data_IF_930686504669
#
_entry.id   IF_930686504669
#
_cell.length_a   1.000
_cell.length_b   1.000
_cell.length_c   1.000
_cell.angle_alpha   90.00
_cell.angle_beta   90.00
_cell.angle_gamma   90.00
#
_symmetry.space_group_name_H-M   'P 1'
#
loop_
_entity.id
_entity.type
_entity.pdbx_description
1 polymer ?
#
# COMPACT_ATOMS: atom_id res chain seq x y z
N UNK A 1 -1.78 -16.80 -3.17
CA UNK A 1 -1.48 -15.61 -2.74
C UNK A 1 -2.50 -14.62 -3.52
N UNK A 2 -2.47 -13.57 -2.77
CA UNK A 2 -3.84 -12.66 -3.76
C UNK A 2 -3.29 -11.46 -2.92
N UNK A 3 -3.41 -10.30 -4.47
CA UNK A 3 -3.53 -8.89 -3.78
C UNK A 3 -5.37 -8.63 -4.51
N UNK A 4 -5.83 -7.24 -3.92
CA UNK A 4 -6.51 -6.72 -3.79
C UNK A 4 -6.34 -6.81 -5.76
N UNK A 5 -5.74 -6.37 -6.76
CA UNK A 5 -6.07 -5.99 -8.03
C UNK A 5 -4.21 -6.40 -8.31
N UNK A 6 -4.62 -7.57 -9.30
CA UNK A 6 -3.35 -7.62 -10.24
C UNK A 6 -3.73 -6.86 -11.94
N UNK A 7 -2.86 -6.31 -11.97
CA UNK A 7 -2.21 -5.24 -13.21
C UNK A 7 -0.69 -5.66 -14.19
N UNK A 8 -0.87 -5.11 -14.72
CA UNK A 8 0.48 -4.72 -15.81
C UNK A 8 0.69 -3.84 -16.34
N UNK A 9 2.25 -3.74 -16.40
CA UNK A 9 2.40 -2.20 -16.84
C UNK A 9 2.59 -2.33 -18.16
N UNK A 10 3.03 -1.52 -19.38
CA UNK A 10 2.37 -1.38 -20.50
C UNK A 10 3.55 -2.48 -21.48
N UNK A 11 4.34 -2.86 -20.60
CA UNK A 11 5.57 -4.06 -20.74
C UNK A 11 5.22 -5.40 -20.56
N UNK A 12 3.98 -5.75 -20.17
CA UNK A 12 3.56 -7.19 -19.42
C UNK A 12 4.04 -7.03 -18.02
N UNK A 13 4.77 -6.56 -17.47
CA UNK A 13 5.19 -6.97 -15.74
C UNK A 13 4.60 -6.59 -15.30
N UNK A 14 3.98 -8.02 -14.61
CA UNK A 14 3.13 -7.98 -13.23
C UNK A 14 3.06 -6.51 -12.46
N UNK A 15 2.14 -6.31 -11.78
CA UNK A 15 1.91 -5.25 -10.62
C UNK A 15 0.70 -5.51 -9.92
N UNK A 16 1.49 -6.41 -8.36
CA UNK A 16 0.44 -6.94 -7.31
C UNK A 16 0.09 -5.46 -6.68
N UNK A 17 -0.99 -5.04 -6.94
CA UNK A 17 -2.12 -3.73 -5.98
C UNK A 17 -2.72 -4.27 -4.89
N UNK A 18 -1.75 -3.88 -3.63
CA UNK A 18 -3.23 -4.12 -2.50
C UNK A 18 -3.82 -2.38 -2.17
N UNK A 19 -4.93 -1.97 -1.90
CA UNK A 19 -5.52 -0.66 -1.50
C UNK A 19 -5.63 -0.72 -0.23
N UNK A 20 -5.15 0.48 0.19
CA UNK A 20 -6.02 0.94 1.77
C UNK A 20 -6.03 2.44 1.76
N UNK A 21 -7.40 2.62 2.34
CA UNK A 21 -7.84 3.91 2.02
C UNK A 21 -8.09 4.19 3.69
N UNK A 22 -7.85 5.36 4.28
CA UNK A 22 -8.44 6.03 5.20
C UNK A 22 -9.42 7.25 5.04
N UNK A 23 -9.92 7.48 6.17
CA UNK A 23 -10.55 8.30 6.04
C UNK A 23 -10.11 9.85 6.27
N UNK A 24 -9.39 9.53 7.24
CA UNK A 24 -8.56 10.69 7.33
C UNK A 24 -7.21 10.85 6.27
N UNK A 25 -6.10 12.53 5.94
CA UNK A 25 -5.79 12.49 4.72
C UNK A 25 -4.38 11.93 4.96
N UNK A 26 -3.19 12.37 3.81
CA UNK A 26 -2.09 11.33 3.31
C UNK A 26 -1.07 10.90 4.90
N UNK A 27 -0.92 11.35 5.96
CA UNK A 27 0.10 10.82 7.23
C UNK A 27 -1.03 10.05 7.83
N UNK A 28 -2.16 9.74 7.68
CA UNK A 28 -3.24 8.90 8.59
C UNK A 28 -2.64 7.32 8.65
N UNK A 29 -2.58 6.73 9.35
CA UNK A 29 -2.18 5.33 9.93
C UNK A 29 -2.52 4.58 9.47
N UNK A 30 -2.59 3.36 8.97
CA UNK A 30 -3.56 2.27 7.96
C UNK A 30 -2.71 1.26 8.62
N UNK A 31 -3.65 -0.08 8.41
CA UNK A 31 -3.11 -1.27 8.91
C UNK A 31 -3.02 -2.45 7.47
N UNK A 32 -1.72 -3.28 7.68
CA UNK A 32 -1.77 -4.30 6.72
C UNK A 32 -2.18 -5.51 7.38
N UNK A 33 -2.50 -6.59 6.91
CA UNK A 33 -1.96 -8.03 7.51
C UNK A 33 -0.76 -8.09 6.98
N UNK A 34 -0.28 -9.51 8.36
CA UNK A 34 0.93 -9.94 8.21
C UNK A 34 1.01 -11.00 6.77
N UNK A 35 0.04 -10.95 6.05
CA UNK A 35 0.29 -12.12 4.80
C UNK A 35 0.35 -10.45 3.65
N UNK A 36 -0.07 -9.72 4.09
CA UNK A 36 0.68 -8.33 3.19
C UNK A 36 1.59 -7.99 3.22
N UNK A 37 1.95 -7.92 4.40
CA UNK A 37 3.56 -7.02 4.54
C UNK A 37 4.26 -8.47 4.22
N UNK A 38 4.41 -9.76 3.95
CA UNK A 38 4.98 -10.62 4.02
C UNK A 38 5.22 -10.41 2.28
N UNK A 39 3.98 -10.66 1.54
CA UNK A 39 3.78 -9.86 -0.06
C UNK A 39 4.39 -8.75 -0.78
N UNK A 40 4.36 -7.72 0.49
CA UNK A 40 5.57 -6.57 -0.28
C UNK A 40 7.11 -7.02 0.01
N UNK A 41 7.49 -7.72 0.86
CA UNK A 41 8.77 -8.11 1.18
C UNK A 41 9.27 -8.98 -0.06
N UNK A 42 8.43 -9.86 -0.74
CA UNK A 42 8.77 -11.03 -1.26
C UNK A 42 8.24 -10.74 -2.72
N UNK A 43 7.62 -9.66 -3.14
CA UNK A 43 7.10 -9.53 -4.39
C UNK A 43 8.02 -7.77 -4.76
N UNK A 44 8.59 -7.02 -3.72
CA UNK A 44 9.15 -6.07 -3.94
C UNK A 44 8.37 -4.88 -5.02
N UNK A 45 9.69 -4.41 -6.23
CA UNK A 45 8.93 -3.78 -6.86
C UNK A 45 7.52 -3.92 -7.63
N UNK A 46 7.48 -5.31 -7.77
CA UNK A 46 6.08 -5.70 -8.23
C UNK A 46 4.42 -5.00 -7.38
N UNK A 47 5.05 -5.50 -5.79
CA UNK A 47 4.09 -5.02 -5.22
C UNK A 47 3.77 -3.35 -5.20
N UNK A 48 2.31 -3.08 -5.03
CA UNK A 48 2.74 -1.46 -4.52
C UNK A 48 0.96 -1.45 -3.93
N UNK A 49 1.22 -0.73 -2.73
CA UNK A 49 0.07 -0.06 -2.04
C UNK A 49 -0.33 1.21 -2.45
N UNK A 50 -1.53 1.33 -2.99
CA UNK A 50 -2.31 2.71 -3.40
C UNK A 50 -3.08 3.06 -2.20
N UNK A 51 -2.98 3.94 -2.61
CA UNK A 51 -3.59 4.77 -1.02
C UNK A 51 -4.21 6.19 -1.47
N UNK A 52 -5.71 5.86 -2.04
CA UNK A 52 -6.89 6.54 -2.65
C UNK A 52 -6.96 7.83 -1.35
N UNK A 53 -6.98 9.27 -1.52
CA UNK A 53 -7.22 10.02 -0.66
C UNK A 53 -8.11 11.14 -1.15
N UNK A 54 -8.99 11.78 -0.32
CA UNK A 54 -9.70 13.04 -0.66
C UNK A 54 -10.28 13.17 -1.41
N UNK A 55 -11.16 11.88 -1.23
CA UNK A 55 -12.08 11.17 -2.77
C UNK A 55 -13.66 11.99 -2.72
N UNK A 56 -13.66 12.66 -1.36
CA UNK A 56 -14.94 14.05 -1.25
C UNK A 56 -14.72 15.07 -2.21
N UNK A 57 -13.56 15.75 -2.40
CA UNK A 57 -13.23 17.01 -2.71
C UNK A 57 -12.17 17.28 -3.64
N UNK A 58 -11.02 16.45 -3.76
CA UNK A 58 -10.34 16.60 -5.32
C UNK A 58 -9.50 15.18 -4.90
N UNK A 59 -9.84 14.15 -5.43
CA UNK A 59 -9.24 12.65 -5.47
C UNK A 59 -7.92 12.51 -5.97
N UNK A 60 -6.89 12.26 -4.91
CA UNK A 60 -5.52 11.88 -5.08
C UNK A 60 -5.62 10.80 -5.00
N UNK A 61 -4.42 9.92 -5.35
CA UNK A 61 -3.96 8.73 -5.26
C UNK A 61 -2.24 8.95 -4.77
N UNK A 62 -1.58 8.29 -3.83
CA UNK A 62 -0.91 7.91 -3.55
C UNK A 62 -0.24 6.47 -3.88
N UNK A 63 1.21 6.13 -3.99
CA UNK A 63 1.50 4.52 -4.06
C UNK A 63 2.77 4.45 -3.32
N UNK A 64 3.04 3.73 -2.47
CA UNK A 64 4.46 2.75 -2.17
C UNK A 64 4.29 1.62 -2.97
N UNK A 65 5.69 1.78 -3.55
CA UNK A 65 6.41 0.56 -4.54
C UNK A 65 7.14 0.36 -3.82
N UNK A 66 7.29 -1.33 -4.05
CA UNK A 66 8.09 -1.75 -2.91
C UNK A 66 7.81 -2.40 -1.29
N UNK A 67 8.73 -3.30 -0.60
CA UNK A 67 8.38 -3.31 0.81
C UNK A 67 7.93 -2.30 1.41
N UNK A 68 6.79 -2.50 1.91
CA UNK A 68 5.97 -1.47 2.95
C UNK A 68 6.74 -0.18 4.09
N UNK A 69 8.08 -1.34 4.51
CA UNK A 69 9.19 -0.93 5.66
C UNK A 69 9.96 -0.14 5.25
N UNK A 70 9.99 -0.23 3.96
CA UNK A 70 11.08 0.91 3.08
C UNK A 70 10.36 2.44 3.30
N UNK A 71 9.04 2.62 3.35
CA UNK A 71 8.44 3.75 3.24
C UNK A 71 7.87 4.53 5.23
N UNK A 72 7.57 3.04 5.97
CA UNK A 72 7.09 3.64 7.03
C UNK A 72 7.11 2.49 7.64
N UNK A 73 6.93 3.50 9.13
CA UNK A 73 7.88 2.96 10.17
C UNK A 73 6.54 1.74 10.85
N UNK A 74 6.66 0.50 11.04
CA UNK A 74 5.74 -0.31 11.29
C UNK A 74 5.69 -0.61 12.77
N UNK A 75 4.38 -0.29 13.35
CA UNK A 75 3.76 -0.74 14.62
C UNK A 75 3.31 -2.45 15.20
N UNK A 76 3.43 -2.72 16.09
CA UNK A 76 2.82 -3.89 17.10
C UNK A 76 1.18 -3.38 16.09
N UNK A 77 0.45 -4.93 16.22
CA UNK A 77 -0.38 -5.18 15.79
C UNK A 77 -1.91 -4.64 16.25
N UNK A 78 -1.54 -3.71 17.22
CA UNK A 78 -2.50 -2.41 17.79
C UNK A 78 -2.03 -1.14 17.30
N UNK A 79 -0.99 -0.66 16.57
CA UNK A 79 -0.71 0.69 16.30
C UNK A 79 -0.10 0.85 14.73
N UNK A 80 -1.44 1.54 14.39
CA UNK A 80 -1.05 1.79 13.12
C UNK A 80 0.13 2.46 11.99
N UNK A 81 0.68 1.97 10.84
CA UNK A 81 1.49 2.17 10.42
C UNK A 81 1.72 3.84 10.34
N UNK A 82 2.91 4.57 9.98
CA UNK A 82 3.03 6.09 10.35
C UNK A 82 4.16 6.65 9.03
N UNK A 83 3.88 7.48 8.06
CA UNK A 83 4.59 8.04 7.56
C UNK A 83 6.22 8.26 7.88
N UNK A 84 7.45 8.15 7.34
CA UNK A 84 8.41 8.93 7.82
C UNK A 84 8.97 10.41 7.27
#
# INVERSE_FOLDING_TARGET
MGCDVLSFETGGKERLIEVRTTASGREAPFCLSNRELAASKQFGEQFALYRPLGFRRLPRLSALVGAVGRHCALGSVSDPARYL
#
